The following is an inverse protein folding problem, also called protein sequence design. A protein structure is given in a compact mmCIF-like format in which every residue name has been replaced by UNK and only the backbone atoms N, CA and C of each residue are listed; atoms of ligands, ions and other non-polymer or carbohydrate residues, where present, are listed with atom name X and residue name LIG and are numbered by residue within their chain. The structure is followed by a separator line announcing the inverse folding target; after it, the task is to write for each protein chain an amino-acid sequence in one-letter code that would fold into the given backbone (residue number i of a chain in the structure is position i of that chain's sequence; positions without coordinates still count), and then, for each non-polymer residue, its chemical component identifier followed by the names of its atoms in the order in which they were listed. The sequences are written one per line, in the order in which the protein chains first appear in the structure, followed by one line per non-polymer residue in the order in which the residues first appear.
data_IF_146180428222
#
_entry.id   IF_146180428222
#
_cell.length_a   1.000
_cell.length_b   1.000
_cell.length_c   1.000
_cell.angle_alpha   90.00
_cell.angle_beta   90.00
_cell.angle_gamma   90.00
#
_symmetry.space_group_name_H-M   'P 1'
#
loop_
_entity.id
_entity.type
_entity.pdbx_description
1 polymer ?
#
# COMPACT_ATOMS: atom_id res chain seq x y z
N UNK A 1 -6.15 -2.52 8.95
CA UNK A 1 -6.05 -2.65 7.45
C UNK A 1 -5.22 -1.13 7.21
N UNK A 2 -5.05 -1.49 5.76
CA UNK A 2 -4.40 -0.50 4.79
C UNK A 2 -5.41 -0.52 3.75
N UNK A 3 -6.06 0.48 3.15
CA UNK A 3 -6.57 0.58 1.74
C UNK A 3 -5.55 1.57 0.93
N UNK A 4 -4.94 0.73 0.06
CA UNK A 4 -4.56 1.35 -1.13
C UNK A 4 -5.40 1.45 -2.49
N UNK A 5 -5.18 2.72 -3.64
CA UNK A 5 -5.09 2.37 -4.69
C UNK A 5 -4.78 2.18 -5.72
N UNK A 6 -5.12 1.39 -6.92
CA UNK A 6 -4.11 1.31 -8.07
C UNK A 6 -3.89 2.75 -8.80
N UNK A 7 -2.49 2.87 -9.02
CA UNK A 7 -2.63 4.29 -9.96
C UNK A 7 -2.04 4.17 -11.16
N UNK A 8 -1.49 3.13 -11.72
CA UNK A 8 -1.20 2.67 -12.91
C UNK A 8 -0.74 1.36 -13.20
N UNK A 9 -0.93 0.86 -14.25
CA UNK A 9 -0.34 -0.69 -14.65
C UNK A 9 0.39 -0.29 -15.43
N UNK A 10 1.31 -1.01 -15.65
CA UNK A 10 2.70 -1.25 -16.64
C UNK A 10 2.57 -2.66 -17.02
N UNK A 11 3.55 -2.46 -18.19
CA UNK A 11 4.36 -4.05 -17.98
C UNK A 11 5.58 -3.30 -18.40
N UNK A 12 6.82 -4.21 -18.07
CA UNK A 12 8.22 -4.05 -17.67
C UNK A 12 8.85 -5.72 -17.38
N UNK A 13 8.23 -6.62 -18.64
CA UNK A 13 8.39 -8.25 -18.07
C UNK A 13 7.61 -8.78 -17.95
N UNK A 14 7.22 -8.19 -16.64
CA UNK A 14 6.04 -8.56 -15.72
C UNK A 14 5.24 -7.66 -15.82
N UNK A 15 3.61 -7.44 -15.29
CA UNK A 15 3.05 -7.06 -15.01
C UNK A 15 3.26 -6.22 -13.50
N UNK A 16 2.94 -5.09 -13.58
CA UNK A 16 3.40 -4.22 -12.49
C UNK A 16 1.91 -3.50 -11.55
N UNK A 17 1.60 -3.28 -10.71
CA UNK A 17 0.43 -2.20 -10.34
C UNK A 17 0.70 -1.32 -9.32
N UNK A 18 1.39 -0.15 -9.55
CA UNK A 18 1.74 0.70 -8.68
C UNK A 18 0.65 1.32 -8.21
N UNK A 19 0.72 1.71 -6.67
CA UNK A 19 -0.06 2.00 -5.58
C UNK A 19 0.35 3.33 -5.48
N UNK A 20 -0.91 3.89 -4.42
CA UNK A 20 -0.72 5.09 -3.87
C UNK A 20 0.07 4.51 -2.58
N UNK A 21 0.31 3.57 -2.54
CA UNK A 21 1.11 2.92 -0.95
C UNK A 21 2.42 2.84 -1.42
N UNK A 22 2.90 3.05 -0.86
CA UNK A 22 4.55 2.79 -0.40
C UNK A 22 5.07 1.70 0.50
N UNK A 23 5.83 0.23 -0.18
CA UNK A 23 6.47 -0.18 1.40
C UNK A 23 7.48 0.71 1.98
N UNK A 24 8.58 1.54 1.56
CA UNK A 24 9.27 2.29 2.03
C UNK A 24 8.64 2.57 2.87
N UNK A 25 7.62 3.80 2.55
CA UNK A 25 6.85 4.82 3.80
C UNK A 25 5.36 4.14 5.04
N UNK A 26 5.30 3.24 3.88
CA UNK A 26 3.43 2.99 5.14
C UNK A 26 3.97 1.72 5.54
N UNK A 27 5.11 0.89 5.15
CA UNK A 27 4.98 -0.51 5.89
C UNK A 27 6.70 -0.89 5.54
N UNK A 28 7.31 0.08 6.35
CA UNK A 28 8.79 -0.58 5.95
C UNK A 28 9.10 -1.83 6.79
N UNK A 29 8.70 -2.53 7.26
CA UNK A 29 8.79 -3.60 7.91
C UNK A 29 8.71 -4.55 7.19
N UNK A 30 8.15 -4.55 5.75
CA UNK A 30 7.83 -5.36 4.54
C UNK A 30 9.45 -5.50 3.91
N UNK A 31 10.00 -4.71 3.87
CA UNK A 31 11.39 -4.15 3.37
C UNK A 31 12.69 -4.73 4.28
N UNK A 32 12.09 -4.44 5.96
CA UNK A 32 13.25 -4.49 7.14
C UNK A 32 13.57 -6.16 6.95
N UNK A 33 12.18 -6.93 7.20
CA UNK A 33 12.36 -8.50 7.35
C UNK A 33 11.15 -9.04 6.27
N UNK A 34 11.51 -9.31 4.96
CA UNK A 34 10.84 -9.48 3.94
C UNK A 34 9.94 -10.54 3.94
N UNK A 35 8.68 -10.15 4.30
CA UNK A 35 7.16 -10.87 4.12
C UNK A 35 6.21 -10.36 3.00
N UNK A 36 5.22 -11.31 2.46
CA UNK A 36 4.25 -10.35 1.70
C UNK A 36 2.92 -10.24 3.00
N UNK A 37 2.48 -9.06 2.97
CA UNK A 37 0.93 -8.54 3.49
C UNK A 37 -0.24 -9.64 2.94
N UNK A 38 -0.62 -9.89 3.75
CA UNK A 38 -2.10 -10.77 3.79
C UNK A 38 -2.98 -9.50 2.47
N UNK A 39 -3.57 -9.79 1.81
CA UNK A 39 -4.21 -9.06 0.63
C UNK A 39 -5.53 -9.51 0.25
N UNK A 40 -6.80 -8.72 0.89
CA UNK A 40 -8.03 -9.21 0.35
C UNK A 40 -8.40 -9.38 -0.74
N UNK A 41 -9.26 -10.79 -1.25
CA UNK A 41 -9.09 -11.32 -2.67
C UNK A 41 -8.35 -11.82 -3.45
N UNK A 42 -6.60 -11.95 -2.81
CA UNK A 42 -5.63 -11.72 -3.83
C UNK A 42 -5.31 -13.63 -3.79
N UNK A 43 -4.41 -14.04 -4.01
CA UNK A 43 -3.79 -15.30 -3.95
C UNK A 43 -2.73 -15.05 -4.25
N UNK A 44 -1.83 -16.18 -4.06
CA UNK A 44 -0.24 -16.62 -4.13
C UNK A 44 -0.12 -16.11 -5.68
N UNK A 45 1.47 -15.74 -5.86
CA UNK A 45 2.01 -15.59 -7.54
C UNK A 45 1.11 -16.72 -8.51
N UNK A 46 0.83 -17.20 -9.88
CA UNK A 46 0.49 -17.59 -10.31
C UNK A 46 -0.87 -18.90 -9.86
N UNK A 47 -1.49 -18.22 -8.70
CA UNK A 47 -2.65 -19.23 -7.99
C UNK A 47 -4.25 -18.84 -8.93
N UNK A 48 -4.05 -17.49 -9.26
CA UNK A 48 -5.37 -16.76 -9.82
C UNK A 48 -4.75 -16.72 -11.32
N UNK A 49 -5.95 -16.07 -12.35
CA UNK A 49 -5.40 -16.00 -13.76
C UNK A 49 -4.82 -14.52 -13.79
N UNK A 50 -4.57 -13.80 -13.18
CA UNK A 50 -3.60 -12.29 -12.95
C UNK A 50 -2.30 -12.19 -11.94
N UNK A 51 -1.50 -12.38 -12.37
CA UNK A 51 -0.56 -11.79 -11.36
C UNK A 51 0.16 -10.77 -11.34
N UNK A 52 0.35 -9.77 -10.98
CA UNK A 52 0.71 -8.51 -10.80
C UNK A 52 2.01 -8.60 -9.29
N UNK A 53 2.93 -8.01 -9.91
CA UNK A 53 3.90 -7.38 -8.67
C UNK A 53 3.24 -6.19 -8.70
N UNK A 54 2.80 -5.50 -7.11
CA UNK A 54 2.32 -4.47 -6.04
C UNK A 54 4.23 -3.59 -5.73
N UNK A 55 3.96 -2.54 -6.81
CA UNK A 55 4.68 -1.24 -6.05
C UNK A 55 4.26 -0.30 -5.72
N UNK A 56 5.26 0.33 -5.03
CA UNK A 56 5.11 2.30 -4.70
C UNK A 56 5.56 2.96 -6.02
N UNK A 57 5.31 4.02 -5.56
CA UNK A 57 5.46 5.62 -6.42
C UNK A 57 6.89 6.06 -5.91
N UNK A 58 7.67 5.69 -5.04
CA UNK A 58 8.78 6.43 -4.82
C UNK A 58 10.13 6.25 -5.87
N UNK A 59 11.48 6.74 -5.56
CA UNK A 59 12.17 6.11 -6.31
C UNK A 59 13.60 5.05 -5.66
N UNK A 60 12.90 4.74 -4.34
CA UNK A 60 13.52 3.36 -3.93
C UNK A 60 13.12 2.54 -4.78
N UNK A 61 14.53 1.72 -5.78
CA UNK A 61 14.48 0.34 -6.49
C UNK A 61 13.85 -0.57 -6.06
N UNK A 62 13.67 -0.83 -5.04
CA UNK A 62 13.32 -1.84 -4.03
C UNK A 62 12.00 -1.12 -3.39
N UNK A 63 10.87 -0.06 -4.12
CA UNK A 63 9.81 -0.08 -2.96
C UNK A 63 8.89 -1.15 -3.58
N UNK A 64 8.86 -2.23 -3.55
CA UNK A 64 7.90 -3.40 -3.50
C UNK A 64 6.97 -4.21 -2.47
N UNK A 65 5.86 -3.82 -2.58
CA UNK A 65 5.61 -4.96 -1.71
C UNK A 65 5.14 -6.55 -1.90
N UNK A 66 5.27 -7.07 -3.06
CA UNK A 66 4.97 -8.15 -3.12
C UNK A 66 4.46 -8.90 -4.45
N UNK A 67 4.51 -9.80 -4.67
CA UNK A 67 3.83 -10.45 -5.93
C UNK A 67 2.74 -11.38 -5.87
N UNK A 68 0.93 -10.41 -6.03
CA UNK A 68 0.28 -11.45 -6.02
C UNK A 68 -0.92 -11.43 -7.47
N UNK A 69 -1.66 -12.46 -7.54
CA UNK A 69 -3.12 -13.22 -8.63
C UNK A 69 -3.99 -12.52 -8.13
N UNK A 70 -4.58 -12.38 -8.67
CA UNK A 70 -6.48 -11.74 -9.14
C UNK A 70 -7.09 -12.59 -9.55
N UNK A 71 -8.37 -13.03 -9.61
CA UNK A 71 -9.42 -13.20 -10.77
C UNK A 71 -9.86 -12.19 -11.50
N UNK A 72 -9.48 -11.07 -11.55
CA UNK A 72 -9.79 -10.28 -12.57
C UNK A 72 -8.86 -9.39 -12.87
N UNK A 73 -8.68 -8.80 -13.72
CA UNK A 73 -7.22 -8.20 -14.23
C UNK A 73 -7.86 -6.25 -13.06
N UNK A 74 -6.54 -6.41 -13.01
CA UNK A 74 -5.79 -4.72 -12.43
C UNK A 74 -6.44 -3.75 -13.30
N UNK A 75 -7.12 -2.54 -12.78
CA UNK A 75 -7.05 -1.10 -13.73
C UNK A 75 -6.68 0.05 -12.58
N UNK A 76 -6.35 1.07 -13.00
CA UNK A 76 -6.27 2.19 -12.53
C UNK A 76 -7.58 2.58 -11.69
N UNK A 77 -7.84 3.44 -10.41
CA UNK A 77 -8.58 3.33 -9.39
C UNK A 77 -9.39 2.29 -8.68
N UNK A 78 -8.92 0.95 -8.56
CA UNK A 78 -9.23 -0.19 -7.72
C UNK A 78 -8.23 0.03 -6.37
N UNK A 79 -9.41 -0.65 -5.97
CA UNK A 79 -8.92 -0.77 -4.24
C UNK A 79 -8.51 -1.69 -3.94
N UNK A 80 -7.15 -1.66 -2.74
CA UNK A 80 -7.02 -3.11 -2.69
C UNK A 80 -6.99 -2.91 -1.20
N UNK A 81 -6.78 -3.79 -0.11
CA UNK A 81 -6.91 -3.96 1.30
C UNK A 81 -6.13 -4.97 1.84
N UNK A 82 -5.18 -4.01 2.28
CA UNK A 82 -3.45 -5.15 3.17
C UNK A 82 -4.39 -5.32 4.30
N UNK A 83 -3.98 -6.66 4.89
CA UNK A 83 -4.35 -6.90 6.27
C UNK A 83 -2.85 -6.44 7.33
N UNK A 84 -3.32 -6.85 8.53
CA UNK A 84 -2.18 -6.96 9.51
C UNK A 84 -1.41 -5.59 9.18
N UNK A 85 -1.77 -4.50 8.83
CA UNK A 85 -1.39 -3.23 8.51
C UNK A 85 -1.49 -2.29 9.87
N UNK A 86 -1.46 -2.75 10.95
CA UNK A 86 -1.36 -2.36 12.41
C UNK A 86 0.08 -2.16 13.31
N UNK A 87 -0.44 -1.47 14.51
CA UNK A 87 1.04 -2.11 15.20
C UNK A 87 2.57 -0.96 14.33
N UNK A 88 3.07 -2.33 14.33
CA UNK A 88 4.83 -1.12 14.00
C UNK A 88 4.18 -1.15 12.43
N UNK A 89 3.40 -1.47 11.67
CA UNK A 89 3.71 -0.90 10.06
C UNK A 89 3.04 0.03 10.54
N UNK A 90 1.90 0.51 11.10
CA UNK A 90 1.98 1.98 11.92
C UNK A 90 2.10 3.08 12.28
N UNK A 91 3.16 2.34 12.86
CA UNK A 91 4.14 3.21 13.73
C UNK A 91 5.66 3.68 13.05
N UNK A 92 5.86 3.35 12.05
CA UNK A 92 7.32 2.84 11.27
C UNK A 92 6.93 3.85 10.31
N UNK A 93 5.56 4.43 10.04
CA UNK A 93 5.66 5.02 8.59
C UNK A 93 5.80 6.47 8.95
N UNK A 94 6.29 6.42 6.98
CA UNK A 94 7.62 8.20 7.23
C UNK A 94 7.00 8.83 5.93
N UNK A 95 7.52 9.82 5.77
CA UNK A 95 7.19 10.73 4.92
C UNK A 95 8.20 10.92 3.69
N UNK A 96 9.29 10.01 3.50
CA UNK A 96 9.98 9.59 2.24
C UNK A 96 9.56 9.95 0.63
N UNK A 97 10.54 11.03 0.40
CA UNK A 97 9.95 11.14 -0.85
C UNK A 97 8.91 12.70 -1.14
N UNK A 98 8.70 12.44 0.10
CA UNK A 98 7.29 13.73 0.18
C UNK A 98 5.76 12.86 0.29
N UNK A 99 6.10 11.63 0.62
CA UNK A 99 4.99 10.62 0.43
C UNK A 99 4.05 10.96 1.46
N UNK A 100 2.50 11.39 1.48
CA UNK A 100 1.56 11.21 2.53
C UNK A 100 1.42 10.50 3.84
N UNK A 101 1.30 10.82 4.71
CA UNK A 101 0.77 9.72 5.55
C UNK A 101 -0.43 9.26 5.56
N UNK A 102 -0.99 8.03 5.39
CA UNK A 102 -2.15 7.37 5.38
C UNK A 102 -2.93 8.07 6.40
N UNK A 103 -4.29 8.78 6.05
CA UNK A 103 -4.97 9.08 6.77
C UNK A 103 -5.82 7.99 7.73
N UNK A 104 -6.05 8.07 9.43
CA UNK A 104 -6.69 6.99 10.50
C UNK A 104 -8.05 7.31 10.19
N UNK A 105 -8.93 6.09 9.84
CA UNK A 105 -10.43 6.36 10.02
C UNK A 105 -10.49 4.61 11.16
N UNK A 106 -11.57 5.05 11.90
CA UNK A 106 -12.29 3.88 12.60
C UNK A 106 -13.52 3.35 12.26
N UNK A 107 -13.73 2.54 11.53
CA UNK A 107 -14.41 2.01 11.71
C UNK A 107 -15.78 1.07 12.52
N UNK A 108 -16.69 1.39 12.63
CA UNK A 108 -17.53 0.71 13.36
C UNK A 108 -18.21 -0.86 13.27
N UNK A 109 -18.50 -1.17 13.93
CA UNK A 109 -18.94 -2.77 14.09
C UNK A 109 -20.41 -2.97 13.30
N UNK A 110 -21.22 -1.24 13.22
CA UNK A 110 -22.61 -0.64 12.49
C UNK A 110 -21.81 -0.58 10.97
N UNK A 111 -20.53 -0.86 10.65
CA UNK A 111 -20.36 -0.18 9.14
C UNK A 111 -19.87 1.06 9.21
N UNK A 112 -20.48 2.44 10.18
CA UNK A 112 -20.24 3.62 9.78
C UNK A 112 -18.66 3.98 9.89
N UNK A 113 -18.02 4.66 9.32
CA UNK A 113 -16.67 5.02 9.17
C UNK A 113 -16.64 6.20 10.20
N UNK A 114 -15.37 6.73 10.77
CA UNK A 114 -15.18 7.96 11.47
C UNK A 114 -14.09 8.11 11.24
N UNK A 115 -13.51 9.64 10.60
CA UNK A 115 -12.16 9.83 10.35
C UNK A 115 -11.51 10.46 11.69
N UNK A 116 -10.68 10.14 12.26
CA UNK A 116 -9.56 10.34 13.26
C UNK A 116 -8.75 11.09 13.06
N UNK A 117 -7.97 10.78 11.90
CA UNK A 117 -6.79 11.97 12.09
C UNK A 117 -6.95 11.69 10.09
N UNK A 118 -6.38 13.21 9.32
CA UNK A 118 -5.87 13.29 8.49
C UNK A 118 -4.32 14.03 8.26
N UNK A 119 -3.63 13.81 7.48
CA UNK A 119 -2.35 13.72 7.12
C UNK A 119 -2.50 14.85 5.99
N UNK A 120 -1.36 16.09 6.01
CA UNK A 120 -1.08 17.17 5.07
C UNK A 120 0.46 17.28 4.41
N UNK A 121 0.48 18.39 3.84
CA UNK A 121 1.68 18.57 3.69
C UNK A 121 2.72 19.46 4.56
N UNK A 122 1.95 20.09 6.20
CA UNK A 122 2.31 20.21 7.11
C UNK A 122 2.93 19.44 7.82
N UNK A 123 2.48 18.01 7.97
CA UNK A 123 3.14 17.29 8.68
C UNK A 123 4.77 16.74 8.24
N UNK A 124 4.58 17.15 6.86
CA UNK A 124 5.99 16.67 6.07
C UNK A 124 6.89 18.19 6.18
N UNK A 125 6.56 19.01 5.99
CA UNK A 125 7.21 20.09 6.27
C UNK A 125 8.07 20.51 7.86
N UNK A 126 6.87 20.62 8.85
CA UNK A 126 7.12 20.63 10.01
C UNK A 126 8.26 19.52 10.59
N UNK A 127 8.45 18.38 10.12
CA UNK A 127 9.66 17.73 10.11
C UNK A 127 10.76 18.33 9.75
N UNK A 128 10.93 18.73 8.33
CA UNK A 128 12.10 19.76 8.36
C UNK A 128 12.98 20.62 8.53
N UNK A 129 11.98 21.41 9.12
CA UNK A 129 12.31 22.52 9.11
C UNK A 129 12.25 22.87 10.63
#
# INVERSE_FOLDING_TARGET
FLVSKVLEVVKNGILIAILDTSAACHMPDVLEMPYRPPLQKSGLPGEKAYTYRLAGPTCLAGDVIGDYSFDQPLKEGDELVLEDMALYTMVKTNTFNGMPLPSIVLQKSDGTQQLIRAFGYEDFKNRLS
#
